data_IF_735283441387
#
_entry.id   IF_735283441387
#
_cell.length_a   1.000
_cell.length_b   1.000
_cell.length_c   1.000
_cell.angle_alpha   90.00
_cell.angle_beta   90.00
_cell.angle_gamma   90.00
#
_symmetry.space_group_name_H-M   'P 1'
#
loop_
_entity.id
_entity.type
_entity.pdbx_description
1 polymer ?
#
# COMPACT_ATOMS: atom_id res chain seq x y z
N UNK A 1 -8.54 -31.75 -3.21
CA UNK A 1 -7.45 -32.05 -2.88
C UNK A 1 -6.60 -30.94 -3.39
N UNK A 2 -5.42 -30.73 -2.32
CA UNK A 2 -4.49 -29.62 -2.28
C UNK A 2 -3.50 -29.84 -3.61
N UNK A 3 -3.20 -28.61 -4.96
CA UNK A 3 -2.15 -29.28 -5.10
C UNK A 3 -1.01 -28.36 -4.88
N UNK A 4 0.10 -29.55 -4.92
CA UNK A 4 1.60 -28.72 -4.94
C UNK A 4 2.30 -28.46 -6.02
N UNK A 5 2.56 -27.15 -6.26
CA UNK A 5 3.14 -26.67 -7.72
C UNK A 5 4.23 -26.24 -7.72
N UNK A 6 4.94 -26.79 -9.11
CA UNK A 6 6.39 -26.36 -9.73
C UNK A 6 6.46 -24.61 -9.84
N UNK A 7 7.52 -24.21 -10.12
CA UNK A 7 7.96 -22.76 -10.54
C UNK A 7 6.78 -23.34 -12.05
N UNK A 8 6.26 -22.35 -12.72
CA UNK A 8 5.69 -22.29 -14.08
C UNK A 8 4.51 -23.19 -14.27
N UNK A 9 4.37 -24.18 -13.50
CA UNK A 9 2.83 -25.04 -13.26
C UNK A 9 1.77 -24.44 -12.90
N UNK A 10 0.60 -24.33 -13.55
CA UNK A 10 -0.76 -24.51 -13.93
C UNK A 10 -1.99 -25.10 -13.17
N UNK A 11 -2.98 -24.92 -12.87
CA UNK A 11 -4.08 -25.43 -11.94
C UNK A 11 -5.28 -24.53 -12.54
N UNK A 12 -6.60 -25.49 -13.00
CA UNK A 12 -7.78 -24.81 -13.24
C UNK A 12 -8.04 -24.51 -11.63
N UNK A 13 -9.22 -23.05 -12.30
CA UNK A 13 -9.78 -22.97 -11.15
C UNK A 13 -11.42 -23.38 -11.05
N UNK A 14 -11.86 -23.52 -9.95
CA UNK A 14 -13.31 -23.62 -10.08
C UNK A 14 -13.78 -23.44 -9.39
N UNK A 15 -13.07 -22.59 -8.34
CA UNK A 15 -13.76 -21.47 -7.48
C UNK A 15 -14.04 -20.28 -8.62
N UNK A 16 -15.26 -19.37 -7.80
CA UNK A 16 -15.60 -18.26 -8.23
C UNK A 16 -15.21 -16.87 -7.48
N UNK A 17 -14.74 -17.24 -6.47
CA UNK A 17 -13.79 -15.90 -5.76
C UNK A 17 -12.59 -16.89 -5.02
N UNK A 18 -11.55 -16.23 -5.01
CA UNK A 18 -10.09 -16.28 -3.89
C UNK A 18 -9.92 -16.18 -2.98
N UNK A 19 -9.08 -16.55 -2.61
CA UNK A 19 -8.19 -15.74 -1.07
C UNK A 19 -6.88 -16.56 -1.46
N UNK A 20 -5.84 -15.93 -1.80
CA UNK A 20 -4.75 -15.65 -2.20
C UNK A 20 -3.55 -15.48 -0.72
N UNK A 21 -3.52 -16.49 0.36
CA UNK A 21 -2.70 -16.10 1.37
C UNK A 21 -1.21 -16.63 1.58
N UNK A 22 -0.49 -15.30 1.48
CA UNK A 22 1.07 -15.46 1.07
C UNK A 22 1.43 -15.69 2.67
N UNK A 23 2.33 -16.59 2.93
CA UNK A 23 2.77 -17.28 4.42
C UNK A 23 4.42 -17.28 4.54
N UNK A 24 5.06 -16.43 5.72
CA UNK A 24 6.95 -16.63 5.93
C UNK A 24 6.78 -16.44 7.33
N UNK A 25 7.74 -17.24 7.35
CA UNK A 25 8.46 -17.71 8.94
C UNK A 25 8.75 -16.34 9.50
N UNK A 26 8.96 -15.70 10.40
CA UNK A 26 9.19 -14.68 10.88
C UNK A 26 9.99 -15.23 11.94
N UNK A 27 11.37 -13.99 11.91
CA UNK A 27 12.59 -14.49 12.82
C UNK A 27 13.18 -12.78 12.74
N UNK A 28 14.32 -12.33 13.83
CA UNK A 28 15.19 -11.06 14.02
C UNK A 28 15.82 -10.42 12.78
N UNK A 29 15.64 -11.06 11.75
CA UNK A 29 16.36 -10.73 10.59
C UNK A 29 15.68 -10.90 9.35
N UNK A 30 14.39 -11.13 9.46
CA UNK A 30 13.47 -11.56 8.07
C UNK A 30 11.97 -10.42 8.16
N UNK A 31 12.15 -9.65 7.11
CA UNK A 31 12.02 -8.13 7.02
C UNK A 31 10.01 -8.81 6.81
N UNK A 32 9.22 -7.56 7.29
CA UNK A 32 7.71 -7.25 6.87
C UNK A 32 7.68 -7.77 5.47
N UNK A 33 6.20 -8.38 5.14
CA UNK A 33 6.11 -8.99 3.36
C UNK A 33 4.57 -8.54 3.55
N UNK A 34 4.50 -7.56 2.29
CA UNK A 34 3.29 -7.09 1.83
C UNK A 34 2.77 -7.71 0.50
N UNK A 35 1.73 -8.28 0.57
CA UNK A 35 1.08 -8.80 -0.31
C UNK A 35 0.26 -7.91 -1.67
N UNK A 36 0.33 -8.04 -2.44
CA UNK A 36 -0.31 -6.56 -3.64
C UNK A 36 -0.77 -7.58 -4.75
N UNK A 37 -1.68 -6.63 -5.32
CA UNK A 37 -2.24 -7.60 -6.64
C UNK A 37 -2.63 -6.50 -7.68
N UNK A 38 -1.79 -7.19 -8.90
CA UNK A 38 -2.27 -6.13 -10.41
C UNK A 38 -3.65 -6.77 -11.22
N UNK A 39 -4.05 -5.82 -11.15
CA UNK A 39 -5.40 -6.25 -12.66
C UNK A 39 -5.05 -5.48 -13.88
N UNK A 40 -4.60 -7.09 -14.54
CA UNK A 40 -4.35 -6.85 -15.69
C UNK A 40 -5.36 -6.76 -17.26
N UNK A 41 -5.58 -6.08 -17.85
CA UNK A 41 -6.34 -6.58 -19.16
C UNK A 41 -5.44 -6.39 -20.48
N UNK A 42 -6.40 -6.58 -21.75
CA UNK A 42 -5.36 -6.96 -23.36
C UNK A 42 -4.30 -6.31 -23.19
N UNK A 43 -3.03 -7.55 -23.00
CA UNK A 43 -1.89 -6.70 -23.15
C UNK A 43 -0.72 -7.16 -21.95
N UNK A 44 -1.34 -7.46 -21.33
CA UNK A 44 -0.53 -7.61 -19.52
C UNK A 44 0.01 -6.19 -19.21
N UNK A 45 -0.91 -5.34 -19.14
CA UNK A 45 -1.07 -4.02 -18.49
C UNK A 45 -2.09 -3.37 -17.88
N UNK A 46 -1.89 -2.82 -17.05
CA UNK A 46 -3.01 -2.03 -15.97
C UNK A 46 -3.83 -1.29 -16.74
N UNK A 47 -4.85 -0.83 -16.54
CA UNK A 47 -5.76 0.03 -17.32
C UNK A 47 -5.69 0.96 -16.80
N UNK A 48 -5.77 1.34 -15.39
CA UNK A 48 -4.97 2.83 -14.61
C UNK A 48 -4.18 2.56 -13.40
N UNK A 49 -3.82 3.24 -12.48
CA UNK A 49 -3.33 3.31 -11.43
C UNK A 49 -3.96 2.98 -10.24
N UNK A 50 -5.67 2.74 -10.61
CA UNK A 50 -6.18 1.99 -9.86
C UNK A 50 -6.49 0.87 -9.73
N UNK A 51 -5.88 0.30 -10.68
CA UNK A 51 -6.24 -1.38 -10.88
C UNK A 51 -4.93 -2.16 -9.96
N UNK A 52 -3.97 -1.63 -9.05
CA UNK A 52 -2.97 -2.12 -8.34
C UNK A 52 -3.44 -1.71 -6.87
N UNK A 53 -3.23 -3.17 -6.07
CA UNK A 53 -4.19 -2.98 -4.98
C UNK A 53 -2.71 -3.40 -4.11
N UNK A 54 -2.69 -2.27 -2.98
CA UNK A 54 -1.01 -2.89 -2.38
C UNK A 54 -1.67 -1.78 -0.19
N UNK A 55 -0.10 -2.09 -0.01
CA UNK A 55 -1.10 -1.53 1.23
C UNK A 55 -1.31 -0.17 1.18
N UNK A 56 -1.30 0.74 0.42
CA UNK A 56 -2.00 2.30 0.39
C UNK A 56 -2.94 2.32 -0.26
N UNK A 57 -3.36 1.17 -0.43
CA UNK A 57 -4.58 1.08 -1.62
C UNK A 57 -5.02 0.02 -1.79
N UNK A 58 -5.74 -0.53 -0.12
CA UNK A 58 -6.17 -1.92 0.17
C UNK A 58 -7.49 -2.42 -0.53
N UNK A 59 -7.88 -1.53 -1.46
CA UNK A 59 -9.21 -2.42 -2.16
C UNK A 59 -9.19 -1.38 -3.93
N UNK A 60 -9.75 -2.43 -4.81
CA UNK A 60 -10.15 -1.59 -5.94
C UNK A 60 -11.57 -0.92 -5.82
N UNK A 61 -11.31 0.00 -6.62
CA UNK A 61 -12.97 0.75 -6.59
C UNK A 61 -14.06 -0.58 -7.09
N UNK A 62 -13.58 -1.02 -7.77
CA UNK A 62 -14.69 -2.53 -7.45
C UNK A 62 -15.17 -2.75 -6.54
N UNK A 63 -14.47 -3.11 -5.53
CA UNK A 63 -14.50 -3.81 -4.08
C UNK A 63 -14.29 -5.18 -4.54
N UNK A 64 -14.23 -5.94 -5.91
CA UNK A 64 -13.82 -6.80 -5.85
C UNK A 64 -12.71 -8.11 -5.64
N UNK A 65 -11.66 -7.29 -5.77
CA UNK A 65 -10.51 -7.21 -5.42
C UNK A 65 -9.94 -6.54 -4.33
N UNK A 66 -9.43 -6.92 -3.01
CA UNK A 66 -9.01 -6.69 -1.55
C UNK A 66 -7.84 -7.42 -1.35
N UNK A 67 -7.03 -6.19 -0.02
CA UNK A 67 -6.11 -7.07 1.07
C UNK A 67 -6.78 -6.68 1.83
N UNK A 68 -6.27 -7.90 2.58
CA UNK A 68 -6.94 -8.06 4.27
C UNK A 68 -5.99 -7.70 5.02
N UNK A 69 -6.35 -7.52 6.22
CA UNK A 69 -5.20 -7.13 7.49
C UNK A 69 -4.10 -8.39 7.81
N UNK A 70 -2.87 -8.49 7.52
CA UNK A 70 -1.67 -9.30 8.05
C UNK A 70 -2.17 -9.82 9.31
N UNK A 71 -1.81 -11.24 9.38
CA UNK A 71 -2.24 -11.89 10.80
C UNK A 71 -0.97 -12.82 11.51
N UNK A 72 -1.18 -13.16 12.31
CA UNK A 72 -0.17 -13.77 13.04
C UNK A 72 -0.95 -15.56 13.02
N UNK A 73 -0.44 -16.50 12.51
CA UNK A 73 -1.11 -18.01 12.62
C UNK A 73 0.35 -18.74 13.12
N UNK A 74 -0.32 -19.69 13.65
CA UNK A 74 0.74 -20.79 14.20
C UNK A 74 2.12 -21.21 13.23
N UNK A 75 1.66 -21.01 11.77
CA UNK A 75 2.67 -22.06 11.26
C UNK A 75 3.48 -20.37 10.63
N UNK A 76 3.32 -19.05 11.01
CA UNK A 76 3.87 -18.08 10.42
C UNK A 76 3.25 -16.70 10.38
N UNK A 77 3.58 -15.89 9.28
CA UNK A 77 3.44 -14.71 9.73
C UNK A 77 2.61 -14.72 8.29
N UNK A 78 0.93 -14.36 7.54
CA UNK A 78 0.55 -13.69 7.07
C UNK A 78 -0.22 -12.55 6.49
N UNK A 79 -0.03 -13.08 4.87
CA UNK A 79 -0.74 -11.33 4.20
C UNK A 79 -1.54 -12.02 3.16
N UNK A 80 -2.93 -11.42 3.15
CA UNK A 80 -3.91 -11.64 1.95
C UNK A 80 -4.52 -10.88 1.27
N UNK A 81 -5.04 -11.32 -0.14
CA UNK A 81 -5.66 -10.54 -0.89
C UNK A 81 -6.98 -12.09 -1.43
N UNK A 82 -8.13 -11.46 -1.50
CA UNK A 82 -8.80 -11.31 -2.16
C UNK A 82 -9.70 -11.40 -3.06
N UNK A 83 -9.82 -11.87 -4.56
CA UNK A 83 -10.51 -11.54 -5.64
C UNK A 83 -11.56 -12.56 -6.04
N UNK A 84 -12.66 -11.70 -6.47
CA UNK A 84 -13.86 -12.27 -7.02
C UNK A 84 -13.60 -12.60 -8.14
N UNK A 85 -13.41 -13.24 -8.50
CA UNK A 85 -13.30 -13.83 -10.55
C UNK A 85 -13.64 -13.44 -11.14
N UNK A 86 -15.35 -14.28 -10.89
CA UNK A 86 -16.15 -14.51 -11.44
C UNK A 86 -17.23 -12.76 -11.58
N UNK A 87 -17.12 -12.29 -10.84
CA UNK A 87 -17.75 -10.96 -10.98
C UNK A 87 -16.39 -9.35 -12.23
N UNK A 88 -15.30 -9.90 -12.15
CA UNK A 88 -14.00 -9.22 -12.45
C UNK A 88 -14.78 -8.82 -14.35
N UNK A 89 -14.73 -7.34 -14.73
CA UNK A 89 -15.00 -6.68 -15.59
C UNK A 89 -14.17 -8.01 -16.74
N UNK A 90 -14.96 -8.17 -17.84
CA UNK A 90 -14.25 -9.03 -19.21
C UNK A 90 -13.01 -7.87 -19.38
N UNK A 91 -12.74 -7.14 -19.61
CA UNK A 91 -11.39 -6.69 -19.71
C UNK A 91 -10.24 -6.84 -18.53
N UNK A 92 -10.35 -7.49 -18.17
CA UNK A 92 -9.77 -7.96 -16.75
C UNK A 92 -9.33 -9.74 -17.30
N UNK A 93 -8.09 -9.88 -17.85
CA UNK A 93 -8.26 -10.78 -18.21
C UNK A 93 -7.00 -11.66 -17.47
N UNK A 94 -6.33 -10.82 -16.27
CA UNK A 94 -5.05 -11.91 -15.42
C UNK A 94 -5.04 -10.80 -13.98
N UNK A 95 -4.77 -11.84 -12.93
CA UNK A 95 -4.63 -11.06 -12.00
C UNK A 95 -3.73 -10.90 -11.36
N UNK A 96 -2.43 -10.86 -11.19
CA UNK A 96 -0.91 -11.04 -10.58
C UNK A 96 -0.68 -10.94 -9.33
N UNK A 97 -0.56 -11.55 -8.56
CA UNK A 97 -0.18 -11.66 -7.08
C UNK A 97 1.08 -11.61 -6.71
N UNK A 98 1.50 -10.15 -6.11
CA UNK A 98 2.92 -9.89 -5.97
C UNK A 98 3.13 -9.92 -4.03
N UNK A 99 4.42 -9.91 -3.93
CA UNK A 99 5.01 -9.65 -2.78
C UNK A 99 6.00 -8.61 -2.29
N UNK A 100 6.14 -8.29 -1.59
CA UNK A 100 7.78 -7.26 -1.63
C UNK A 100 8.05 -6.68 0.01
N UNK A 101 9.01 -6.22 -0.08
CA UNK A 101 9.82 -6.21 1.35
C UNK A 101 10.41 -4.67 1.15
N UNK A 102 10.16 -3.78 2.09
CA UNK A 102 10.91 -2.91 2.07
C UNK A 102 12.43 -2.55 2.48
N UNK A 103 12.58 -2.93 3.92
CA UNK A 103 13.77 -3.34 4.58
C UNK A 103 14.78 -4.24 3.97
N UNK A 104 14.57 -5.30 3.52
CA UNK A 104 15.76 -6.38 3.45
C UNK A 104 15.54 -7.28 2.04
N UNK A 105 16.36 -7.85 1.98
CA UNK A 105 15.67 -8.48 0.28
C UNK A 105 15.37 -10.15 0.12
N UNK A 106 14.26 -11.00 -0.42
CA UNK A 106 14.13 -11.71 -0.13
C UNK A 106 14.95 -13.05 0.04
N UNK A 107 16.13 -13.06 0.04
CA UNK A 107 17.20 -13.90 0.60
C UNK A 107 16.98 -14.44 2.44
N UNK A 108 16.94 -12.99 2.79
CA UNK A 108 15.98 -13.34 4.33
C UNK A 108 15.07 -13.56 4.37
N UNK A 109 13.78 -13.69 3.52
CA UNK A 109 12.69 -13.95 4.04
C UNK A 109 12.97 -15.91 3.97
N UNK A 110 12.21 -16.54 5.14
CA UNK A 110 12.20 -18.05 5.45
C UNK A 110 10.75 -18.20 4.99
N UNK A 111 10.89 -19.89 4.31
CA UNK A 111 9.65 -20.21 3.94
C UNK A 111 8.26 -19.42 3.78
N UNK A 112 8.87 -19.07 2.54
CA UNK A 112 7.89 -17.91 1.42
C UNK A 112 6.94 -18.64 0.78
N UNK A 113 5.78 -19.24 0.99
CA UNK A 113 4.58 -19.36 -0.10
C UNK A 113 3.32 -18.66 -0.23
N UNK A 114 2.78 -19.60 -1.50
CA UNK A 114 1.78 -18.31 -1.66
C UNK A 114 0.50 -19.70 -1.81
N UNK A 115 -0.53 -19.76 -0.67
CA UNK A 115 -1.48 -20.60 -0.81
C UNK A 115 -3.03 -19.81 -1.21
N UNK A 116 -3.27 -20.55 -2.13
CA UNK A 116 -4.87 -20.31 -2.88
C UNK A 116 -5.79 -21.59 -2.19
N UNK A 117 -7.05 -20.30 -1.94
CA UNK A 117 -8.03 -20.98 -1.10
C UNK A 117 -9.10 -20.51 -2.19
N UNK A 118 -10.47 -20.83 -1.74
CA UNK A 118 -11.45 -20.89 -2.44
C UNK A 118 -12.23 -19.83 -1.19
N UNK A 119 -12.49 -18.52 -1.77
CA UNK A 119 -13.20 -17.10 -0.66
C UNK A 119 -14.46 -17.55 0.14
N UNK A 120 -15.60 -18.56 -1.10
CA UNK A 120 -16.42 -19.20 -0.18
C UNK A 120 -16.38 -19.84 0.87
N UNK A 121 -15.33 -20.74 0.56
CA UNK A 121 -14.86 -21.96 1.94
C UNK A 121 -14.45 -20.84 3.21
N UNK A 122 -14.92 -21.73 4.43
CA UNK A 122 -14.80 -20.70 5.71
C UNK A 122 -12.61 -20.63 5.97
N UNK A 123 -12.95 -19.60 6.47
CA UNK A 123 -11.23 -19.16 6.61
C UNK A 123 -10.74 -19.89 7.77
N UNK A 124 -10.02 -21.00 7.93
CA UNK A 124 -9.53 -21.79 9.17
C UNK A 124 -9.10 -22.74 9.05
N UNK A 125 -8.02 -23.56 9.92
CA UNK A 125 -7.23 -24.56 10.24
C UNK A 125 -8.52 -25.78 9.45
N UNK A 126 -7.88 -26.40 8.47
CA UNK A 126 -8.55 -27.66 8.04
C UNK A 126 -8.79 -27.38 6.57
N UNK A 127 -9.46 -26.37 6.19
CA UNK A 127 -9.46 -25.93 4.73
C UNK A 127 -8.38 -26.21 3.97
N UNK A 128 -8.33 -26.95 2.77
CA UNK A 128 -7.98 -27.49 1.94
C UNK A 128 -7.45 -26.18 1.02
N UNK A 129 -5.81 -25.71 0.39
CA UNK A 129 -5.74 -25.09 -0.22
C UNK A 129 -5.95 -25.66 -1.66
N UNK A 130 -6.49 -25.32 -3.12
CA UNK A 130 -6.94 -24.98 -3.86
C UNK A 130 -5.38 -25.43 -4.57
N UNK A 131 -4.09 -24.32 -4.03
CA UNK A 131 -3.21 -24.80 -4.98
C UNK A 131 -2.04 -24.16 -3.56
N UNK A 132 -0.67 -24.85 -3.84
CA UNK A 132 0.33 -24.52 -2.78
C UNK A 132 1.41 -24.51 -3.84
N UNK A 133 2.07 -22.77 -3.88
CA UNK A 133 3.53 -23.01 -4.02
C UNK A 133 4.39 -22.31 -3.12
N UNK A 134 5.78 -22.90 -2.72
CA UNK A 134 7.21 -22.37 -2.61
C UNK A 134 7.73 -21.53 -3.25
N UNK A 135 7.69 -20.24 -3.22
CA UNK A 135 8.46 -19.02 -3.75
C UNK A 135 9.71 -19.29 -3.49
N UNK A 136 10.44 -19.16 -4.08
CA UNK A 136 12.04 -19.16 -4.01
C UNK A 136 12.48 -17.79 -4.86
N UNK A 137 13.52 -16.62 -4.35
CA UNK A 137 14.19 -15.90 -4.84
C UNK A 137 14.92 -16.44 -5.92
N UNK A 138 15.55 -15.95 -6.76
CA UNK A 138 16.24 -16.61 -8.11
C UNK A 138 17.68 -15.97 -7.75
N UNK A 139 18.15 -14.53 -7.73
CA UNK A 139 19.23 -13.88 -6.64
C UNK A 139 19.38 -13.69 -5.61
N UNK A 140 18.25 -13.66 -4.83
CA UNK A 140 18.67 -13.22 -3.24
C UNK A 140 18.50 -11.95 -2.76
N UNK A 141 18.64 -11.19 -4.16
CA UNK A 141 18.46 -10.27 -3.94
C UNK A 141 17.45 -9.15 -4.40
N UNK A 142 16.06 -9.85 -4.31
CA UNK A 142 15.10 -9.08 -5.21
C UNK A 142 14.56 -8.20 -3.79
N UNK A 143 13.50 -7.74 -4.24
CA UNK A 143 12.95 -7.03 -3.12
C UNK A 143 11.48 -6.67 -3.35
N UNK A 144 11.05 -7.58 -4.59
CA UNK A 144 9.52 -7.44 -5.65
C UNK A 144 9.86 -8.86 -5.47
N UNK A 145 8.26 -9.84 -5.74
CA UNK A 145 8.10 -11.44 -6.59
C UNK A 145 6.81 -11.40 -6.81
N UNK A 146 6.23 -12.04 -7.93
CA UNK A 146 5.67 -12.36 -8.35
C UNK A 146 5.49 -13.91 -7.61
N UNK A 147 4.48 -14.02 -6.93
CA UNK A 147 4.18 -15.09 -6.81
C UNK A 147 3.55 -16.06 -7.16
N UNK A 148 2.33 -15.27 -8.31
CA UNK A 148 1.60 -16.40 -9.09
C UNK A 148 0.85 -15.42 -9.72
N UNK A 149 0.24 -15.84 -10.93
CA UNK A 149 -0.72 -14.93 -11.24
C UNK A 149 -2.27 -15.89 -11.68
N UNK A 150 -3.54 -15.07 -11.68
CA UNK A 150 -4.78 -15.58 -11.91
C UNK A 150 -4.88 -15.56 -13.54
N UNK A 151 -5.50 -16.05 -14.05
CA UNK A 151 -5.34 -15.70 -15.51
C UNK A 151 -6.52 -16.48 -16.49
N UNK A 152 -7.55 -16.10 -17.66
CA UNK A 152 -8.35 -16.27 -18.24
C UNK A 152 -8.23 -17.42 -18.99
N UNK A 153 -8.47 -18.10 -19.06
CA UNK A 153 -7.98 -19.46 -20.15
C UNK A 153 -10.06 -19.98 -20.83
N UNK A 154 -9.90 -19.64 -22.08
CA UNK A 154 -11.52 -20.06 -22.45
C UNK A 154 -12.49 -19.83 -21.53
N UNK A 155 -13.36 -20.38 -21.07
CA UNK A 155 -14.69 -19.70 -20.31
C UNK A 155 -13.93 -20.11 -18.66
N UNK A 156 -13.15 -20.53 -18.45
CA UNK A 156 -12.51 -20.02 -17.01
C UNK A 156 -11.28 -19.45 -16.16
N UNK A 157 -10.90 -19.85 -14.88
CA UNK A 157 -10.08 -19.08 -14.38
C UNK A 157 -8.72 -20.54 -14.24
N UNK A 158 -7.99 -20.20 -14.03
CA UNK A 158 -6.13 -20.78 -13.63
C UNK A 158 -5.74 -20.02 -12.98
N UNK A 159 -4.65 -20.67 -11.99
CA UNK A 159 -3.45 -19.76 -11.30
C UNK A 159 -2.55 -20.68 -12.23
N UNK A 160 -1.21 -20.24 -12.15
CA UNK A 160 -0.15 -20.42 -12.81
C UNK A 160 0.42 -19.90 -11.67
N UNK A 161 2.24 -20.71 -11.15
CA UNK A 161 3.11 -20.71 -10.07
C UNK A 161 4.28 -19.49 -10.69
N UNK A 162 4.52 -18.72 -10.28
CA UNK A 162 5.59 -17.54 -10.86
C UNK A 162 7.06 -17.39 -10.64
N UNK A 163 7.16 -16.95 -9.56
CA UNK A 163 8.28 -17.16 -8.62
C UNK A 163 9.65 -15.84 -9.48
N UNK A 164 8.70 -15.22 -9.81
CA UNK A 164 9.98 -14.16 -10.89
C UNK A 164 10.07 -13.18 -9.81
N UNK A 165 11.24 -12.53 -9.57
CA UNK A 165 11.76 -11.70 -9.06
C UNK A 165 11.93 -10.29 -9.83
N UNK A 166 12.11 -9.11 -8.68
CA UNK A 166 12.31 -8.04 -9.39
C UNK A 166 13.33 -7.16 -7.98
N UNK A 167 14.86 -7.16 -8.72
CA UNK A 167 15.52 -6.17 -7.93
C UNK A 167 15.32 -4.77 -7.60
N UNK A 168 14.61 -4.27 -8.34
CA UNK A 168 13.95 -2.73 -8.49
C UNK A 168 12.87 -2.80 -7.39
N UNK A 169 12.36 -3.64 -6.55
CA UNK A 169 11.25 -3.71 -5.91
C UNK A 169 10.36 -3.90 -6.56
N UNK A 170 9.11 -3.33 -5.90
CA UNK A 170 7.47 -2.69 -6.30
C UNK A 170 7.78 -1.69 -6.87
N UNK A 171 8.22 -0.62 -6.97
CA UNK A 171 8.48 0.10 -7.74
C UNK A 171 8.71 -0.26 -9.50
N UNK A 172 9.83 -1.31 -9.42
CA UNK A 172 9.92 -1.54 -11.27
C UNK A 172 8.99 -2.75 -11.47
N UNK A 173 8.66 -3.53 -10.57
CA UNK A 173 7.29 -4.63 -10.51
C UNK A 173 6.01 -3.64 -10.50
N UNK A 174 5.99 -2.44 -10.29
CA UNK A 174 4.47 -1.76 -10.79
C UNK A 174 5.06 -1.63 -12.17
N UNK A 175 5.93 -0.56 -12.42
CA UNK A 175 6.29 0.45 -13.93
C UNK A 175 6.42 -0.76 -14.99
N UNK A 176 6.73 -2.19 -14.45
CA UNK A 176 6.77 -3.20 -15.87
C UNK A 176 5.29 -3.10 -16.06
N UNK A 177 4.23 -3.13 -15.07
CA UNK A 177 2.98 -3.53 -15.66
C UNK A 177 2.45 -2.34 -16.62
N UNK A 178 3.00 -0.75 -16.04
CA UNK A 178 2.31 -0.01 -16.71
C UNK A 178 2.00 1.33 -16.01
N UNK A 179 2.55 0.90 -14.62
CA UNK A 179 2.20 1.83 -13.52
C UNK A 179 2.98 3.17 -13.52
N UNK A 180 2.76 4.26 -13.41
CA UNK A 180 3.60 5.51 -13.51
C UNK A 180 3.71 5.76 -11.68
N UNK A 181 4.93 5.39 -10.95
CA UNK A 181 4.83 5.87 -9.55
C UNK A 181 5.75 7.53 -9.53
N UNK A 182 4.83 8.46 -9.32
CA UNK A 182 5.73 9.85 -9.67
C UNK A 182 6.26 9.89 -8.00
N UNK A 183 7.26 10.07 -8.01
CA UNK A 183 8.33 9.90 -6.97
C UNK A 183 8.48 10.95 -6.33
N UNK A 184 7.34 11.47 -5.53
CA UNK A 184 7.61 12.79 -5.09
C UNK A 184 8.75 12.74 -3.52
N UNK A 185 10.06 14.21 -4.89
CA UNK A 185 10.82 14.37 -4.05
C UNK A 185 10.45 15.05 -3.07
N UNK A 186 11.44 14.86 -1.98
CA UNK A 186 10.49 15.71 -0.76
C UNK A 186 11.34 16.78 -1.06
N UNK A 187 12.21 17.37 -1.81
CA UNK A 187 12.95 18.56 -2.46
C UNK A 187 12.06 19.49 -3.10
N UNK A 188 10.79 19.59 -3.30
CA UNK A 188 10.17 20.70 -4.25
C UNK A 188 9.22 21.37 -2.42
N UNK A 189 10.17 22.63 -2.72
CA UNK A 189 9.70 23.97 -1.89
C UNK A 189 9.06 24.41 -2.67
N UNK A 190 8.52 25.55 -2.53
CA UNK A 190 7.01 26.24 -3.13
C UNK A 190 7.96 27.11 -4.37
N UNK A 191 8.29 26.25 -5.56
CA UNK A 191 8.98 27.19 -7.12
C UNK A 191 7.70 28.15 -6.95
N UNK A 192 7.98 29.23 -7.71
CA UNK A 192 6.69 30.25 -8.42
C UNK A 192 6.23 29.65 -8.89
N UNK A 193 4.71 29.76 -9.14
CA UNK A 193 3.91 29.20 -10.18
C UNK A 193 4.00 30.66 -11.22
N UNK A 194 3.78 29.53 -12.53
CA UNK A 194 3.85 30.81 -14.01
C UNK A 194 2.66 31.07 -13.90
N UNK A 195 2.18 32.38 -14.33
CA UNK A 195 1.06 33.06 -14.47
C UNK A 195 0.18 32.49 -15.91
N UNK A 196 -0.70 32.31 -16.05
CA UNK A 196 -1.14 31.63 -17.46
C UNK A 196 -0.95 32.90 -18.05
N UNK A 197 -0.10 33.04 -19.44
CA UNK A 197 -0.50 33.98 -19.92
C UNK A 197 -1.44 33.14 -21.44
N UNK A 198 -2.98 33.83 -21.51
CA UNK A 198 -3.50 33.34 -22.72
C UNK A 198 -2.97 34.05 -23.62
N UNK A 199 -3.04 33.37 -24.87
CA UNK A 199 -2.56 33.56 -26.18
C UNK A 199 -4.19 34.61 -26.74
N UNK A 200 -3.84 35.87 -28.20
CA UNK A 200 -4.99 36.67 -28.22
C UNK A 200 -6.10 35.86 -29.42
N UNK A 201 -7.37 36.17 -28.98
CA UNK A 201 -8.09 36.17 -30.09
C UNK A 201 -8.62 37.64 -30.43
N UNK A 202 -8.51 37.98 -31.83
CA UNK A 202 -8.91 39.34 -32.36
C UNK A 202 -10.22 39.73 -32.60
N UNK A 203 -10.45 41.20 -32.36
CA UNK A 203 -11.61 42.11 -32.53
C UNK A 203 -11.08 43.64 -32.59
N UNK A 204 -11.19 44.07 -33.92
CA UNK A 204 -11.33 45.38 -34.28
C UNK A 204 -12.50 45.70 -34.23
N UNK A 205 -12.56 47.09 -33.26
CA UNK A 205 -13.47 48.33 -34.33
C UNK A 205 -13.46 50.08 -33.11
N UNK A 206 -13.08 50.43 -33.41
CA UNK A 206 -13.59 51.81 -33.38
C UNK A 206 -13.52 52.75 -31.84
N UNK A 207 -12.33 53.29 -31.96
CA UNK A 207 -12.88 54.77 -31.43
C UNK A 207 -13.30 55.92 -30.23
N UNK A 208 -13.08 56.20 -29.40
CA UNK A 208 -13.61 57.50 -28.90
C UNK A 208 -12.35 58.24 -27.75
N UNK A 209 -12.32 59.47 -27.62
CA UNK A 209 -11.32 60.10 -27.26
C UNK A 209 -11.07 60.35 -25.60
N UNK A 210 -9.95 60.95 -25.37
CA UNK A 210 -9.45 61.13 -24.13
C UNK A 210 -10.42 62.54 -23.41
N UNK A 211 -10.07 62.69 -22.49
CA UNK A 211 -10.85 63.80 -21.53
C UNK A 211 -9.38 64.68 -20.76
N UNK A 212 -10.04 66.01 -20.72
CA UNK A 212 -8.53 66.76 -20.96
C UNK A 212 -7.90 66.80 -19.40
N UNK A 213 -6.39 67.84 -19.93
CA UNK A 213 -5.89 68.39 -18.68
C UNK A 213 -5.68 69.39 -18.40
N UNK A 214 -6.25 70.44 -17.59
CA UNK A 214 -5.26 71.53 -16.55
C UNK A 214 -5.07 71.26 -15.30
N UNK A 215 -3.92 72.55 -14.95
CA UNK A 215 -3.47 72.49 -13.92
C UNK A 215 -3.11 72.48 -12.60
N UNK A 216 -1.60 73.44 -12.42
CA UNK A 216 -1.28 72.66 -11.13
C UNK A 216 -1.29 73.33 -9.80
N UNK A 217 -0.95 72.98 -8.49
CA UNK A 217 -0.17 73.52 -6.73
C UNK A 217 -0.56 73.90 -6.27
N UNK A 218 -1.11 73.70 -4.65
CA UNK A 218 -1.14 74.66 -3.77
C UNK A 218 -1.35 73.98 -2.51
N UNK A 219 -0.61 74.05 -1.90
CA UNK A 219 -0.59 73.99 0.21
C UNK A 219 -1.74 73.13 1.24
N UNK A 220 -0.70 72.92 1.62
CA UNK A 220 -1.21 72.32 2.99
C UNK A 220 -0.25 71.00 4.49
N UNK A 221 0.71 71.43 4.81
CA UNK A 221 1.04 70.26 6.04
C UNK A 221 0.72 69.12 6.19
N UNK A 222 1.96 69.02 6.57
CA UNK A 222 2.32 66.94 7.04
C UNK A 222 1.46 66.76 8.34
N UNK A 223 0.64 65.67 8.77
CA UNK A 223 0.73 64.76 9.54
C UNK A 223 1.31 63.12 9.96
N UNK A 224 1.75 63.06 11.52
CA UNK A 224 2.79 62.16 11.82
C UNK A 224 1.99 61.04 11.92
N UNK A 225 2.44 60.00 11.68
CA UNK A 225 2.42 58.49 12.05
C UNK A 225 2.01 58.09 13.72
N UNK A 226 1.11 57.44 14.22
CA UNK A 226 1.08 57.51 15.39
C UNK A 226 2.31 55.76 15.84
N UNK A 227 3.01 55.94 16.34
CA UNK A 227 3.40 54.77 17.36
C UNK A 227 3.26 53.77 18.53
N UNK A 228 3.12 52.39 18.40
CA UNK A 228 2.70 51.47 18.41
C UNK A 228 3.36 51.26 20.13
N UNK A 229 3.10 50.92 21.07
CA UNK A 229 3.72 50.76 22.23
C UNK A 229 4.20 49.24 22.53
N UNK A 230 5.19 49.03 23.20
CA UNK A 230 5.98 47.79 23.67
C UNK A 230 5.25 46.98 24.12
N UNK A 231 5.59 45.12 24.56
CA UNK A 231 5.47 44.71 26.07
C UNK A 231 5.17 44.60 26.96
N UNK A 232 4.75 43.49 27.90
CA UNK A 232 4.48 42.62 28.04
C UNK A 232 3.35 41.83 29.18
N UNK A 233 3.05 41.43 30.28
CA UNK A 233 4.17 40.01 30.51
C UNK A 233 2.71 38.50 30.19
N UNK A 234 3.12 37.58 30.57
CA UNK A 234 2.50 36.06 30.74
C UNK A 234 1.42 36.21 31.62
N UNK A 235 0.66 35.40 31.14
CA UNK A 235 -0.66 34.30 31.79
C UNK A 235 -0.24 32.93 31.78
N UNK A 236 -0.11 32.43 33.00
CA UNK A 236 0.51 31.04 33.15
C UNK A 236 -0.55 30.00 32.97
N UNK A 237 -0.13 28.94 32.29
CA UNK A 237 -1.18 27.62 32.45
C UNK A 237 -0.43 26.88 33.40
N UNK A 238 -0.85 26.13 34.28
CA UNK A 238 -0.45 25.14 35.03
C UNK A 238 -0.08 23.74 34.66
N UNK A 239 1.15 23.45 34.86
CA UNK A 239 1.62 21.74 34.32
C UNK A 239 1.12 20.74 34.83
N UNK A 240 0.71 19.81 33.82
CA UNK A 240 0.09 18.70 34.59
C UNK A 240 1.11 17.78 35.35
N UNK A 241 0.58 17.56 36.71
CA UNK A 241 1.44 16.96 37.55
C UNK A 241 1.57 15.48 36.97
N UNK A 242 2.80 14.75 37.30
CA UNK A 242 3.53 13.27 36.69
C UNK A 242 2.67 12.37 37.58
N UNK A 243 1.71 11.57 37.66
CA UNK A 243 0.98 10.57 38.62
C UNK A 243 1.95 9.59 38.69
N UNK A 244 2.42 9.22 40.30
CA UNK A 244 3.16 8.22 40.86
C UNK A 244 2.61 7.12 40.31
N UNK A 245 3.73 6.03 40.47
CA UNK A 245 3.32 4.83 40.46
C UNK A 245 2.54 4.48 41.33
N UNK A 246 2.04 3.54 41.57
CA UNK A 246 1.32 2.87 42.41
C UNK A 246 1.78 2.22 43.54
N UNK A 247 2.30 2.38 44.56
CA UNK A 247 2.79 1.20 45.97
C UNK A 247 2.49 -0.10 46.07
N UNK A 248 2.67 -1.07 46.18
CA UNK A 248 2.75 -2.64 45.91
C UNK A 248 2.04 -2.81 47.47
N UNK A 249 0.60 -3.77 47.07
CA UNK A 249 0.02 -4.38 48.24
C UNK A 249 0.85 -4.60 49.41
N UNK A 250 0.58 -4.33 50.67
CA UNK A 250 0.90 -5.12 51.70
C UNK A 250 0.45 -6.57 52.32
N UNK A 251 -0.96 -6.12 51.14
CA UNK A 251 -1.56 -8.05 51.32
C UNK A 251 -1.25 -8.97 50.23
N UNK A 252 -0.82 -8.47 49.44
CA UNK A 252 -0.50 -9.69 48.09
C UNK A 252 0.21 -11.07 48.87
N UNK A 253 -0.40 -12.32 48.92
CA UNK A 253 0.25 -13.40 49.01
C UNK A 253 0.47 -14.08 47.67
N UNK A 254 1.35 -14.70 47.35
CA UNK A 254 1.67 -15.27 45.94
C UNK A 254 0.72 -16.91 46.56
N UNK A 255 0.19 -17.40 45.80
CA UNK A 255 -0.66 -18.73 45.80
C UNK A 255 0.89 -19.95 46.19
N UNK A 256 0.01 -20.88 46.99
CA UNK A 256 1.10 -22.25 46.89
C UNK A 256 1.81 -22.21 45.60
N UNK A 257 2.60 -22.51 45.69
CA UNK A 257 3.40 -23.39 44.68
C UNK A 257 2.76 -25.12 44.67
N UNK A 258 2.37 -25.24 43.72
CA UNK A 258 2.08 -26.96 43.28
C UNK A 258 3.20 -27.19 43.71
N UNK A 259 2.93 -28.86 43.80
CA UNK A 259 4.27 -30.14 44.64
C UNK A 259 5.15 -30.14 42.62
N UNK A 260 6.55 -29.74 42.88
CA UNK A 260 7.41 -29.86 41.65
C UNK A 260 7.43 -31.30 41.74
N UNK A 261 6.84 -31.86 40.73
CA UNK A 261 7.52 -33.39 40.25
C UNK A 261 8.98 -33.47 39.99
N UNK A 262 9.44 -34.39 40.79
CA UNK A 262 10.86 -35.00 41.05
C UNK A 262 10.53 -36.17 39.94
N UNK A 263 11.42 -35.98 39.13
CA UNK A 263 11.60 -37.26 38.06
C UNK A 263 12.70 -38.12 39.16
N UNK A 264 12.52 -39.33 38.77
CA UNK A 264 13.06 -40.42 39.21
C UNK A 264 13.31 -41.25 37.88
#
# INVERSE_FOLDING_TARGET
>A
MTHAMLKGSNVPLNAMAVRAVLRWTPGPDVPDIDASALLLGTGGRVRSDEDFVFYNQPRHPSGLVRRLPKKRVTEGLTDTVEADLAALDPSVDQVVLAASTDDAPFRAVRDLRILLYDAAAPAGEGTPALAVFDVQPETGEETAMICGELYRRGDGWKFRAVGQGYPTGLVGLATAFGISVDEADPASGPGPQPEHTAAPVTAATAAFPPPPQAPPAGYGYPHPAPVRPAAQPAYGYPQPAAAAAPAPDPYFRLPPMGPQFLTR
#
